data_IF_358518849653
#
_entry.id   IF_358518849653
#
_cell.length_a   1.000
_cell.length_b   1.000
_cell.length_c   1.000
_cell.angle_alpha   90.00
_cell.angle_beta   90.00
_cell.angle_gamma   90.00
#
_symmetry.space_group_name_H-M   'P 1'
#
loop_
_entity.id
_entity.type
_entity.pdbx_description
1 polymer ?
#
# COMPACT_ATOMS: atom_id res chain seq x y z
N UNK A 1 -22.43 14.69 -5.65
CA UNK A 1 -21.22 15.02 -5.06
C UNK A 1 -20.50 14.36 -5.11
N UNK A 2 -18.65 14.69 -5.11
CA UNK A 2 -17.82 13.54 -5.12
C UNK A 2 -17.39 14.00 -3.21
N UNK A 3 -17.16 13.02 -2.46
CA UNK A 3 -16.53 12.42 -2.01
C UNK A 3 -14.93 12.17 -1.89
N UNK A 4 -14.73 12.68 -0.73
CA UNK A 4 -12.53 12.75 -1.25
C UNK A 4 -12.40 12.15 0.59
N UNK A 5 -11.73 11.06 0.47
CA UNK A 5 -10.89 10.45 1.62
C UNK A 5 -9.47 10.68 1.70
N UNK A 6 -9.14 10.96 2.60
CA UNK A 6 -7.66 10.81 3.28
C UNK A 6 -7.07 9.76 4.07
N UNK A 7 -5.94 9.57 3.61
CA UNK A 7 -5.57 8.07 3.67
C UNK A 7 -4.31 8.82 4.06
N UNK A 8 -3.16 7.75 5.10
CA UNK A 8 -1.79 7.79 5.19
C UNK A 8 -0.74 6.49 4.38
N UNK A 9 0.08 6.75 3.44
CA UNK A 9 0.84 5.91 3.17
C UNK A 9 1.99 6.14 3.60
N UNK A 10 3.04 5.37 4.35
CA UNK A 10 4.34 5.47 4.64
C UNK A 10 4.16 6.99 5.25
N UNK A 11 3.33 7.58 6.08
CA UNK A 11 3.36 8.76 6.67
C UNK A 11 3.67 9.99 5.57
N UNK A 12 2.83 9.54 4.76
CA UNK A 12 2.41 10.36 3.63
C UNK A 12 1.12 10.78 4.10
N UNK A 13 0.14 12.17 3.24
CA UNK A 13 -0.89 11.99 2.85
C UNK A 13 -1.54 12.12 1.61
N UNK A 14 -2.60 10.84 1.30
CA UNK A 14 -3.07 11.07 0.03
C UNK A 14 -3.95 11.33 0.20
N UNK A 15 -4.88 12.20 -0.89
CA UNK A 15 -6.62 12.23 -0.96
C UNK A 15 -6.76 11.97 -1.91
N UNK A 16 -7.64 11.04 -2.06
CA UNK A 16 -8.61 9.85 -2.90
C UNK A 16 -10.05 9.92 -3.04
N UNK A 17 -10.64 9.44 -3.71
CA UNK A 17 -12.05 9.54 -3.97
C UNK A 17 -12.86 8.32 -2.88
N UNK A 18 -13.84 8.48 -2.70
CA UNK A 18 -14.57 7.60 -1.56
C UNK A 18 -14.77 6.56 -2.40
N UNK A 19 -14.32 5.18 -1.87
CA UNK A 19 -14.71 4.15 -2.75
C UNK A 19 -13.28 3.76 -3.39
N UNK A 20 -12.29 4.13 -3.20
CA UNK A 20 -10.96 3.96 -3.90
C UNK A 20 -10.26 2.58 -2.99
N UNK A 21 -9.38 1.96 -3.77
CA UNK A 21 -9.10 0.59 -3.18
C UNK A 21 -7.70 0.70 -2.66
N UNK A 22 -6.97 0.29 -1.62
CA UNK A 22 -5.97 0.39 -1.05
C UNK A 22 -4.40 0.56 -1.95
N UNK A 23 -4.66 -0.41 -3.25
CA UNK A 23 -3.77 -0.13 -4.31
C UNK A 23 -4.26 0.81 -4.97
N UNK A 24 -4.97 1.91 -5.28
CA UNK A 24 -5.06 3.44 -5.50
C UNK A 24 -4.34 4.09 -4.96
N UNK A 25 -4.43 3.94 -3.21
CA UNK A 25 -3.78 4.93 -2.39
C UNK A 25 -1.90 4.93 -2.81
N UNK A 26 -2.19 3.28 -3.03
CA UNK A 26 -0.33 2.90 -3.08
C UNK A 26 0.08 3.52 -4.20
N UNK A 27 -1.00 3.53 -5.36
CA UNK A 27 -0.09 4.18 -6.79
C UNK A 27 -0.35 5.73 -6.75
N UNK A 28 -0.91 5.90 -6.28
CA UNK A 28 -0.84 7.93 -5.89
C UNK A 28 0.65 7.97 -5.05
N UNK A 29 0.85 7.53 -4.00
CA UNK A 29 1.69 7.41 -3.51
C UNK A 29 3.43 7.28 -3.73
N UNK A 30 3.59 5.99 -4.82
CA UNK A 30 4.85 5.83 -5.36
C UNK A 30 4.07 4.86 -6.77
N UNK A 31 4.19 5.63 -8.11
CA UNK A 31 3.72 4.38 -8.82
C UNK A 31 4.63 2.88 -9.37
N UNK A 32 5.54 3.01 -8.86
CA UNK A 32 6.62 2.06 -9.10
C UNK A 32 5.85 0.53 -7.90
N UNK A 33 5.26 0.92 -7.05
CA UNK A 33 4.45 -0.02 -5.87
C UNK A 33 3.86 -0.97 -6.54
N UNK A 34 2.72 -0.69 -6.99
CA UNK A 34 2.07 -1.69 -7.88
C UNK A 34 2.53 -2.57 -8.28
N UNK A 35 3.52 -2.57 -8.69
CA UNK A 35 4.43 -3.67 -9.77
C UNK A 35 5.15 -5.06 -8.82
N UNK A 36 5.47 -3.98 -7.66
CA UNK A 36 6.26 -4.96 -6.56
C UNK A 36 4.89 -5.56 -5.68
N UNK A 37 3.82 -4.81 -5.74
CA UNK A 37 3.33 -5.70 -4.59
C UNK A 37 2.42 -6.85 -5.71
N UNK A 38 2.30 -6.64 -6.95
CA UNK A 38 1.86 -7.74 -8.16
C UNK A 38 3.15 -9.13 -8.28
N UNK A 39 3.69 -8.67 -8.14
CA UNK A 39 4.87 -9.31 -8.20
C UNK A 39 4.90 -10.73 -6.75
N UNK A 40 4.86 -9.96 -5.49
CA UNK A 40 4.75 -10.21 -4.63
C UNK A 40 6.07 -9.71 -3.70
N UNK A 41 6.53 -8.53 -4.06
CA UNK A 41 8.24 -8.32 -3.70
C UNK A 41 7.55 -6.84 -2.70
N UNK A 42 6.57 -6.61 -2.72
CA UNK A 42 6.23 -5.85 -1.39
C UNK A 42 4.67 -6.07 -1.34
N UNK A 43 4.43 -5.57 0.19
CA UNK A 43 3.16 -5.93 0.67
C UNK A 43 2.42 -4.42 1.27
N UNK A 44 1.44 -4.49 1.55
CA UNK A 44 0.88 -3.37 2.30
C UNK A 44 0.13 -4.31 3.54
N UNK A 45 0.47 -3.34 4.75
CA UNK A 45 -0.36 -3.19 6.36
C UNK A 45 -0.82 -2.30 6.73
N UNK A 46 -1.50 -2.41 7.67
CA UNK A 46 -2.21 -1.71 8.23
C UNK A 46 -1.48 -0.44 9.44
N UNK A 47 -1.90 0.06 10.27
CA UNK A 47 -1.02 0.93 11.21
C UNK A 47 -0.49 0.04 12.30
N UNK A 48 -0.96 -1.36 12.20
CA UNK A 48 -0.61 -2.37 13.38
C UNK A 48 0.46 -3.06 12.48
N UNK A 49 0.30 -2.96 11.48
CA UNK A 49 1.52 -4.21 10.87
C UNK A 49 0.78 -5.10 10.21
N UNK A 50 -0.36 -5.44 10.26
CA UNK A 50 -1.49 -6.67 9.80
C UNK A 50 -1.64 -6.23 8.45
N UNK A 51 -0.96 -7.43 7.82
CA UNK A 51 -1.23 -6.81 6.22
C UNK A 51 -2.75 -7.33 5.54
N UNK A 52 -2.91 -6.23 4.95
CA UNK A 52 -4.22 -6.10 4.14
C UNK A 52 -4.58 -6.58 2.61
N UNK A 53 -5.32 -6.35 1.89
CA UNK A 53 -5.64 -7.02 0.90
C UNK A 53 -5.75 -5.95 -0.46
N UNK A 54 -4.37 -5.58 -1.21
CA UNK A 54 -4.60 -4.18 -1.91
C UNK A 54 -5.60 -4.27 -3.04
N UNK A 55 -6.61 -5.16 -2.74
CA UNK A 55 -8.24 -5.05 -3.60
C UNK A 55 -9.08 -4.27 -2.37
N UNK A 56 -8.47 -4.07 -0.99
CA UNK A 56 -9.59 -3.80 -0.44
C UNK A 56 -10.32 -2.42 -0.17
N UNK A 57 -11.52 -2.10 -0.03
CA UNK A 57 -11.79 -0.49 -0.14
C UNK A 57 -11.05 0.29 1.27
N UNK A 58 -10.56 1.56 0.57
CA UNK A 58 -10.58 2.15 1.87
C UNK A 58 -11.47 2.96 2.30
N UNK A 59 -11.28 3.57 3.85
CA UNK A 59 -11.99 4.31 4.59
C UNK A 59 -11.16 5.77 5.24
N UNK A 60 -11.69 6.82 4.97
CA UNK A 60 -11.28 7.85 5.81
C UNK A 60 -10.53 7.67 6.66
N UNK A 61 -9.20 8.32 7.09
CA UNK A 61 -8.18 7.61 8.25
C UNK A 61 -7.50 6.57 8.09
N UNK A 62 -7.74 6.00 7.31
CA UNK A 62 -6.45 4.35 6.88
C UNK A 62 -5.29 4.69 7.16
N UNK A 63 -4.72 4.15 7.89
CA UNK A 63 -3.30 3.79 7.56
C UNK A 63 -2.23 2.68 7.08
N UNK A 64 -1.63 3.33 6.08
CA UNK A 64 -1.33 2.00 5.40
C UNK A 64 0.19 2.43 5.12
N UNK A 65 0.82 0.76 5.07
CA UNK A 65 2.49 0.97 5.18
C UNK A 65 2.87 -0.32 4.13
N UNK A 66 3.69 0.59 3.22
CA UNK A 66 4.21 -0.46 2.07
C UNK A 66 5.40 -1.34 2.55
N UNK A 67 5.41 -2.15 2.65
CA UNK A 67 6.65 -3.11 3.13
C UNK A 67 7.22 -3.88 2.20
N UNK A 68 8.46 -3.36 1.69
CA UNK A 68 9.40 -3.93 0.30
C UNK A 68 9.90 -5.11 1.19
N UNK A 69 10.68 -6.62 0.37
CA UNK A 69 10.20 -7.65 0.73
C UNK A 69 12.40 -7.26 0.39
N UNK A 70 13.30 -7.82 1.78
CA UNK A 70 14.60 -8.03 0.79
C UNK A 70 14.57 -8.98 -0.33
N UNK A 71 15.42 -8.99 -1.16
CA UNK A 71 15.40 -9.61 -2.21
C UNK A 71 16.87 -10.73 -2.16
N UNK A 72 16.81 -11.56 -1.67
CA UNK A 72 17.62 -12.14 -0.96
C UNK A 72 17.53 -13.06 -1.40
N UNK A 73 17.44 -12.25 -1.85
CA UNK A 73 17.45 -12.77 -1.54
C UNK A 73 17.68 -13.40 -2.01
N UNK A 74 17.66 -13.15 -2.03
CA UNK A 74 18.03 -13.61 -2.14
C UNK A 74 18.43 -13.83 -1.91
N UNK A 75 18.39 -14.14 -1.63
CA UNK A 75 18.83 -14.31 -1.18
C UNK A 75 19.34 -14.78 -0.83
N UNK A 76 19.68 -14.32 -0.74
CA UNK A 76 20.05 -14.94 -0.66
C UNK A 76 20.07 -15.72 -0.30
N UNK A 77 20.28 -15.16 -0.58
CA UNK A 77 20.21 -16.19 -0.30
C UNK A 77 20.88 -16.69 0.26
N UNK A 78 21.15 -16.45 -0.41
CA UNK A 78 21.03 -16.84 0.64
C UNK A 78 21.74 -17.22 0.45
N UNK A 79 21.75 -17.20 0.64
CA UNK A 79 22.33 -17.34 0.68
C UNK A 79 22.67 -17.91 0.59
#
# INVERSE_FOLDING_TARGET
MSSVIRVFVNAGVIDLPSGAAVLDAVRSADPTLPDKIASGAAYVTDGRGIEIDPGASLMSGAILRVVVRARSGSTDADA
#
